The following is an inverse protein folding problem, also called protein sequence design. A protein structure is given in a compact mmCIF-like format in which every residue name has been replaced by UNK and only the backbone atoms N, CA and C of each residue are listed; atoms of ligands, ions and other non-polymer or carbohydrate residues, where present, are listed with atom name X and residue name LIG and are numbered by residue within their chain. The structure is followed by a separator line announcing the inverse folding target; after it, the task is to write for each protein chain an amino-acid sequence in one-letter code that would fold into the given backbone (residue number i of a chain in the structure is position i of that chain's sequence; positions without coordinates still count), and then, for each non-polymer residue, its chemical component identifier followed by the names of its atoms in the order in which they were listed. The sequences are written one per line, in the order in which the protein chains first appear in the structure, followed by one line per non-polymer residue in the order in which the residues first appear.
data_IF_556177374449
#
_entry.id   IF_556177374449
#
_cell.length_a   1.000
_cell.length_b   1.000
_cell.length_c   1.000
_cell.angle_alpha   90.00
_cell.angle_beta   90.00
_cell.angle_gamma   90.00
#
_symmetry.space_group_name_H-M   'P 1'
#
loop_
_entity.id
_entity.type
_entity.pdbx_description
1 polymer ?
#
# COMPACT_ATOMS: atom_id res chain seq x y z
N UNK A 1 17.58 -9.55 -17.18
CA UNK A 1 16.95 -8.32 -17.36
C UNK A 1 15.66 -8.43 -17.31
N UNK A 2 14.86 -8.48 -15.79
CA UNK A 2 13.19 -8.08 -15.97
C UNK A 2 13.12 -6.69 -16.83
N UNK A 3 13.07 -6.32 -18.20
CA UNK A 3 12.51 -4.79 -18.24
C UNK A 3 11.29 -4.93 -18.75
N UNK A 4 10.65 -3.99 -18.14
CA UNK A 4 8.87 -3.53 -19.41
C UNK A 4 8.07 -4.82 -17.87
N UNK A 5 8.33 -4.05 -16.95
CA UNK A 5 7.10 -4.29 -15.76
C UNK A 5 6.19 -3.18 -15.69
N UNK A 6 5.14 -2.70 -15.88
CA UNK A 6 4.21 -1.83 -15.74
C UNK A 6 3.32 -1.79 -15.07
N UNK A 7 3.17 -1.07 -13.99
CA UNK A 7 2.21 -1.07 -13.12
C UNK A 7 0.83 -0.70 -13.59
N UNK A 8 -0.21 -1.65 -13.16
CA UNK A 8 -1.69 -1.54 -14.12
C UNK A 8 -2.74 -0.83 -12.63
N UNK A 9 -2.54 -1.65 -11.75
CA UNK A 9 -3.78 -1.62 -11.07
C UNK A 9 -2.98 -1.85 -9.72
N UNK A 10 -3.55 -1.30 -8.26
CA UNK A 10 -3.21 -1.65 -6.91
C UNK A 10 -4.25 -1.45 -6.25
N UNK A 11 -4.74 -2.28 -5.20
CA UNK A 11 -5.16 -2.26 -4.05
C UNK A 11 -4.54 -2.44 -2.56
N UNK A 12 -5.31 -1.91 -2.01
CA UNK A 12 -5.06 -1.90 -0.27
C UNK A 12 -6.14 -3.05 0.28
N UNK A 13 -5.34 -3.71 1.01
CA UNK A 13 -6.38 -4.98 1.74
C UNK A 13 -5.99 -4.43 3.39
N UNK A 14 -6.84 -4.06 3.70
CA UNK A 14 -6.75 -3.69 4.84
C UNK A 14 -7.73 -4.68 5.78
N UNK A 15 -7.07 -5.23 7.49
CA UNK A 15 -8.21 -5.90 8.38
C UNK A 15 -7.74 -4.94 9.76
N UNK A 16 -8.74 -4.78 10.40
CA UNK A 16 -9.24 -4.49 11.75
C UNK A 16 -9.52 -5.89 12.21
N UNK A 17 -8.56 -5.10 14.14
CA UNK A 17 -8.94 -5.81 14.76
C UNK A 17 -10.53 -6.29 15.68
N UNK A 18 -11.11 -7.34 16.13
CA UNK A 18 -12.41 -7.85 16.62
C UNK A 18 -12.27 -6.46 17.29
N UNK A 19 -13.97 -6.63 17.05
CA UNK A 19 -14.88 -5.32 17.76
C UNK A 19 -14.94 -5.19 19.25
N UNK A 20 -13.98 -4.16 19.88
CA UNK A 20 -13.81 -4.12 21.22
C UNK A 20 -13.87 -2.83 21.62
N UNK A 21 -13.36 -1.82 20.64
CA UNK A 21 -14.26 -0.02 20.75
C UNK A 21 -14.19 -0.27 19.32
N UNK A 22 -15.19 1.29 18.74
CA UNK A 22 -15.49 1.76 17.56
C UNK A 22 -13.99 2.61 17.31
N UNK A 23 -13.64 2.25 16.42
CA UNK A 23 -12.27 3.19 16.19
C UNK A 23 -12.80 4.65 14.99
N UNK A 24 -13.17 5.49 15.85
CA UNK A 24 -13.26 6.78 15.33
C UNK A 24 -11.77 7.30 14.28
N UNK A 25 -12.57 8.12 12.76
CA UNK A 25 -11.06 8.40 11.91
C UNK A 25 -10.85 7.83 10.76
N UNK A 26 -9.97 8.20 10.11
CA UNK A 26 -9.76 8.50 8.73
C UNK A 26 -8.51 7.56 8.41
N UNK A 27 -8.33 6.95 8.01
CA UNK A 27 -7.35 6.38 7.37
C UNK A 27 -6.72 6.52 5.45
N UNK A 28 -5.28 7.25 4.99
CA UNK A 28 -5.16 7.13 3.71
C UNK A 28 -3.63 6.53 3.69
N UNK A 29 -3.81 5.60 2.51
CA UNK A 29 -2.77 5.02 1.99
C UNK A 29 -1.82 5.73 1.12
N UNK A 30 -0.89 5.71 0.93
CA UNK A 30 0.32 5.35 -0.32
C UNK A 30 1.15 4.79 -0.11
N UNK A 31 1.72 4.96 -2.13
CA UNK A 31 2.91 3.62 -1.93
C UNK A 31 3.69 4.95 -3.19
N UNK A 32 4.80 4.99 -2.44
CA UNK A 32 6.02 5.53 -2.92
C UNK A 32 7.26 5.11 -3.15
N UNK A 33 8.02 5.38 -4.53
CA UNK A 33 9.08 5.24 -4.51
C UNK A 33 10.31 5.69 -5.02
N UNK A 34 11.40 5.99 -5.02
CA UNK A 34 12.14 7.03 -5.73
C UNK A 34 12.72 6.25 -7.18
N UNK A 35 12.74 7.25 -7.57
CA UNK A 35 13.16 7.49 -9.28
C UNK A 35 14.29 8.58 -9.13
N UNK A 36 15.32 8.30 -10.12
CA UNK A 36 16.31 9.73 -10.75
C UNK A 36 16.79 9.85 -9.51
N UNK A 37 17.98 10.02 -8.88
CA UNK A 37 18.62 10.72 -7.71
C UNK A 37 17.58 11.31 -6.96
N UNK A 38 17.06 10.64 -6.01
CA UNK A 38 16.11 10.66 -4.82
C UNK A 38 14.91 11.24 -4.42
N UNK A 39 14.30 11.55 -6.49
CA UNK A 39 12.57 11.94 -6.00
C UNK A 39 11.89 10.54 -5.97
N UNK A 40 10.92 10.86 -5.06
CA UNK A 40 9.86 10.15 -4.38
C UNK A 40 8.77 11.03 -5.34
N UNK A 41 8.72 9.43 -6.03
CA UNK A 41 7.50 9.02 -6.58
C UNK A 41 5.89 8.69 -6.14
N UNK A 42 4.96 9.29 -6.01
CA UNK A 42 3.95 8.48 -5.99
C UNK A 42 3.33 7.40 -7.05
N UNK A 43 3.35 6.20 -6.50
CA UNK A 43 3.46 5.07 -7.53
C UNK A 43 1.79 4.78 -7.61
N UNK A 44 0.99 4.91 -6.30
CA UNK A 44 -0.36 4.54 -5.81
C UNK A 44 -0.69 5.19 -4.99
N UNK A 45 -2.09 5.53 -4.89
CA UNK A 45 -3.08 6.50 -3.61
C UNK A 45 -4.48 5.95 -3.56
N UNK A 46 -4.57 5.37 -2.31
CA UNK A 46 -6.23 6.07 -1.84
C UNK A 46 -6.60 7.17 -1.31
N UNK A 47 -7.14 8.00 -1.88
CA UNK A 47 -7.47 9.73 -1.13
C UNK A 47 -8.58 9.62 -0.27
N UNK A 48 -9.17 8.25 -0.61
CA UNK A 48 -10.65 8.25 0.37
C UNK A 48 -9.87 8.17 1.85
N UNK A 49 -10.56 8.95 2.81
CA UNK A 49 -10.61 8.54 4.44
C UNK A 49 -11.38 7.09 4.83
N UNK A 50 -10.48 6.23 4.66
CA UNK A 50 -11.10 4.52 4.99
C UNK A 50 -11.43 4.89 6.46
N UNK A 51 -13.02 5.23 6.72
CA UNK A 51 -13.84 5.28 7.99
C UNK A 51 -13.75 3.92 8.71
N UNK A 52 -12.42 4.21 9.78
CA UNK A 52 -12.18 3.30 11.11
C UNK A 52 -13.24 2.23 11.10
N UNK A 53 -14.81 3.04 11.66
CA UNK A 53 -15.86 2.82 11.87
C UNK A 53 -16.90 1.39 10.90
N UNK A 54 -16.61 2.15 9.60
CA UNK A 54 -16.74 1.31 8.72
C UNK A 54 -16.33 -0.09 8.71
N UNK A 55 -14.69 0.18 8.36
CA UNK A 55 -14.26 -0.93 8.63
C UNK A 55 -14.24 -2.36 9.75
N UNK A 56 -14.57 -1.60 10.73
CA UNK A 56 -14.91 -2.39 11.83
C UNK A 56 -15.84 -3.77 11.50
N UNK A 57 -15.48 -4.77 12.09
CA UNK A 57 -16.10 -6.42 11.41
C UNK A 57 -15.24 -7.64 11.15
N UNK A 58 -13.66 -7.23 11.46
CA UNK A 58 -13.07 -8.60 11.67
C UNK A 58 -12.85 -8.77 10.31
N UNK A 59 -13.39 -8.52 9.44
CA UNK A 59 -12.76 -8.97 8.05
C UNK A 59 -12.17 -8.10 7.10
N UNK A 60 -11.35 -8.74 5.92
CA UNK A 60 -10.11 -8.28 5.37
C UNK A 60 -11.09 -7.13 4.23
N UNK A 61 -10.87 -6.02 3.87
CA UNK A 61 -11.17 -5.32 3.03
C UNK A 61 -10.28 -4.60 2.12
N UNK A 62 -10.73 -4.51 0.45
CA UNK A 62 -10.24 -4.34 -0.74
C UNK A 62 -10.29 -2.76 -0.78
N UNK A 63 -9.44 -1.67 -0.82
CA UNK A 63 -9.88 -0.33 -1.51
C UNK A 63 -8.79 -0.16 -2.80
N UNK A 64 -9.08 -0.44 -3.73
CA UNK A 64 -8.68 0.29 -5.37
C UNK A 64 -7.81 1.67 -5.53
N UNK A 65 -6.63 1.40 -5.07
CA UNK A 65 -5.85 3.03 -5.53
C UNK A 65 -5.86 3.67 -6.89
N UNK A 66 -5.89 4.70 -6.88
CA UNK A 66 -5.37 5.18 -7.66
C UNK A 66 -3.74 5.34 -8.33
N UNK A 67 -3.32 5.01 -9.02
CA UNK A 67 -2.47 4.38 -9.91
C UNK A 67 -1.97 5.22 -10.96
N UNK A 68 -1.01 5.60 -11.02
CA UNK A 68 -0.09 6.23 -12.64
C UNK A 68 0.54 4.72 -13.39
N UNK A 69 0.60 4.45 -14.50
CA UNK A 69 1.27 3.48 -15.17
C UNK A 69 2.56 4.20 -14.76
N UNK A 70 3.52 3.20 -14.13
CA UNK A 70 4.72 3.58 -13.83
C UNK A 70 5.84 2.06 -14.89
N UNK A 71 6.89 2.20 -15.06
CA UNK A 71 7.83 1.19 -15.02
C UNK A 71 8.56 0.71 -13.86
N UNK A 72 8.14 -0.52 -12.98
CA UNK A 72 9.00 -0.77 -12.21
C UNK A 72 10.34 -0.85 -12.21
N UNK A 73 10.67 -1.53 -13.31
CA UNK A 73 12.23 -1.47 -13.45
C UNK A 73 13.00 0.21 -13.13
N UNK A 74 12.35 1.12 -13.88
CA UNK A 74 12.95 2.63 -13.26
C UNK A 74 12.99 2.99 -11.86
N UNK A 75 12.75 2.07 -10.83
CA UNK A 75 12.94 2.85 -9.62
C UNK A 75 14.08 2.36 -8.88
N UNK A 76 14.32 3.43 -7.80
CA UNK A 76 15.78 2.61 -7.21
C UNK A 76 15.78 2.20 -6.46
N UNK A 77 14.73 2.52 -5.42
CA UNK A 77 14.94 1.55 -4.12
C UNK A 77 13.61 1.03 -4.17
N UNK A 78 12.74 0.14 -2.69
CA UNK A 78 12.00 -0.29 -2.68
C UNK A 78 11.00 1.01 -2.10
N UNK A 79 10.07 0.55 -2.28
CA UNK A 79 8.70 1.02 -2.41
C UNK A 79 9.01 1.36 -0.82
N UNK A 80 8.32 2.48 -0.24
CA UNK A 80 7.17 2.48 1.02
C UNK A 80 5.56 2.68 1.21
N UNK A 81 5.20 2.32 1.93
CA UNK A 81 4.10 2.05 1.93
C UNK A 81 3.62 2.88 3.32
N UNK A 82 3.25 4.24 2.81
CA UNK A 82 2.99 5.42 3.93
C UNK A 82 1.29 5.27 4.39
N UNK A 83 1.12 5.38 5.57
CA UNK A 83 -0.01 4.85 5.76
C UNK A 83 -0.30 5.98 7.15
N UNK A 84 -1.63 7.04 6.68
CA UNK A 84 -1.67 8.59 7.71
C UNK A 84 -3.59 8.16 8.03
N UNK A 85 -3.23 8.20 9.38
CA UNK A 85 -4.59 8.75 10.11
C UNK A 85 -4.94 9.61 10.17
N UNK A 86 -6.43 10.46 10.10
CA UNK A 86 -7.11 11.76 10.91
C UNK A 86 -7.91 11.34 12.10
N UNK A 87 -7.99 12.02 12.94
CA UNK A 87 -9.22 12.13 13.66
C UNK A 87 -9.25 10.82 14.71
N UNK A 88 -8.25 10.12 15.00
CA UNK A 88 -7.96 9.00 15.65
C UNK A 88 -7.66 9.41 16.95
N UNK A 89 -8.64 9.12 17.68
CA UNK A 89 -8.62 9.32 19.46
C UNK A 89 -7.95 7.94 20.39
N UNK A 90 -8.22 6.93 19.75
CA UNK A 90 -7.49 6.15 20.52
C UNK A 90 -6.62 5.29 19.86
N UNK A 91 -5.94 4.00 20.35
CA UNK A 91 -5.01 3.34 19.84
C UNK A 91 -6.02 2.35 18.65
N UNK A 92 -5.84 2.46 17.46
CA UNK A 92 -5.89 1.46 15.99
C UNK A 92 -5.05 0.62 15.62
N UNK A 93 -5.23 -0.59 15.92
CA UNK A 93 -4.20 -1.94 15.39
C UNK A 93 -5.09 -2.12 14.02
N UNK A 94 -4.27 -1.83 12.86
CA UNK A 94 -4.61 -2.32 11.25
C UNK A 94 -4.13 -3.35 10.73
N UNK A 95 -4.27 -4.40 10.23
CA UNK A 95 -3.38 -5.32 9.32
C UNK A 95 -3.45 -4.72 7.86
N UNK A 96 -2.17 -5.02 7.49
CA UNK A 96 -2.00 -4.26 6.30
C UNK A 96 -1.32 -4.74 4.88
N UNK A 97 -2.02 -5.44 3.74
CA UNK A 97 -1.32 -5.69 2.82
C UNK A 97 -1.77 -4.88 1.16
N UNK A 98 -0.91 -5.23 0.13
CA UNK A 98 -0.97 -4.91 -0.73
C UNK A 98 -0.44 -5.27 -1.84
N UNK A 99 -1.88 -5.34 -3.13
CA UNK A 99 -1.96 -5.88 -3.77
C UNK A 99 -1.39 -5.43 -5.03
N UNK A 100 -0.93 -5.70 -6.01
CA UNK A 100 0.07 -5.02 -7.30
C UNK A 100 -0.55 -6.10 -8.96
N UNK A 101 -1.06 -5.26 -9.47
CA UNK A 101 -1.32 -5.93 -10.48
C UNK A 101 -0.28 -4.97 -11.93
N UNK A 102 0.01 -5.94 -12.10
CA UNK A 102 1.32 -5.10 -13.43
C UNK A 102 1.16 -6.12 -14.54
N UNK A 103 1.32 -5.88 -15.60
CA UNK A 103 1.87 -6.52 -16.86
C UNK A 103 3.30 -6.50 -17.43
N UNK A 104 3.74 -7.85 -17.49
CA UNK A 104 5.15 -8.38 -17.82
C UNK A 104 4.90 -7.81 -19.49
N UNK A 105 5.30 -6.58 -19.70
CA UNK A 105 5.24 -6.71 -21.36
C UNK A 105 6.12 -7.69 -22.37
N UNK A 106 6.99 -8.54 -21.76
CA UNK A 106 7.66 -9.62 -22.37
C UNK A 106 7.30 -10.70 -22.12
N UNK A 107 6.58 -11.40 -21.34
CA UNK A 107 5.64 -12.49 -21.24
C UNK A 107 4.05 -12.27 -21.54
N UNK A 108 3.73 -10.91 -22.15
CA UNK A 108 2.70 -10.90 -22.47
C UNK A 108 1.50 -11.18 -21.97
N UNK A 109 1.62 -11.15 -20.33
CA UNK A 109 0.85 -11.73 -18.96
C UNK A 109 0.57 -10.49 -17.78
N UNK A 110 -0.49 -10.45 -17.10
CA UNK A 110 -0.84 -9.69 -16.06
C UNK A 110 -0.29 -10.88 -15.13
N UNK A 111 0.54 -9.69 -14.45
CA UNK A 111 0.98 -10.94 -12.90
C UNK A 111 0.42 -9.63 -11.84
N UNK A 112 -0.07 -10.89 -10.39
CA UNK A 112 -0.43 -10.47 -9.43
C UNK A 112 0.65 -10.65 -8.60
N UNK A 113 0.85 -9.08 -7.98
CA UNK A 113 1.79 -9.47 -6.99
C UNK A 113 1.46 -8.89 -5.46
N UNK A 114 1.23 -10.20 -4.59
CA UNK A 114 1.10 -9.80 -3.11
C UNK A 114 1.85 -9.29 -1.91
N UNK A 115 1.77 -8.28 -1.13
CA UNK A 115 2.85 -7.92 -0.33
C UNK A 115 2.20 -7.74 1.45
N UNK A 116 2.38 -8.47 1.83
CA UNK A 116 1.55 -8.64 3.51
C UNK A 116 2.93 -7.47 4.32
N UNK A 117 2.22 -6.42 4.65
CA UNK A 117 2.97 -5.35 5.48
C UNK A 117 2.98 -5.14 6.36
N UNK A 118 2.17 -6.36 7.17
CA UNK A 118 1.97 -6.80 8.55
C UNK A 118 0.94 -6.04 9.43
N UNK A 119 0.66 -5.54 10.72
CA UNK A 119 0.35 -4.93 11.71
C UNK A 119 0.56 -3.79 11.86
N UNK A 120 0.45 -2.44 11.89
CA UNK A 120 -0.04 -1.24 12.11
C UNK A 120 -0.51 -0.64 12.71
N UNK A 121 0.29 0.03 14.20
CA UNK A 121 -0.57 0.78 15.28
C UNK A 121 -0.21 2.09 15.00
N UNK A 122 -1.74 2.76 14.57
CA UNK A 122 -1.87 4.29 15.01
C UNK A 122 -2.58 4.87 15.93
N UNK A 123 -2.37 6.16 16.91
CA UNK A 123 -2.23 6.80 17.56
C UNK A 123 -2.43 8.28 17.13
N UNK A 124 -3.17 8.77 18.38
CA UNK A 124 -3.43 10.19 18.12
C UNK A 124 -1.89 10.95 17.86
N UNK A 125 -0.36 10.32 18.95
CA UNK A 125 0.81 10.91 18.87
C UNK A 125 1.42 10.31 17.92
N UNK A 126 1.10 9.10 17.23
CA UNK A 126 1.72 8.60 16.42
C UNK A 126 0.71 8.40 15.08
N UNK A 127 -0.03 9.22 14.49
CA UNK A 127 -0.96 9.09 13.31
C UNK A 127 -0.27 8.19 11.82
N UNK A 128 1.17 8.29 11.74
CA UNK A 128 1.69 8.11 10.52
C UNK A 128 2.60 6.77 11.09
N UNK A 129 2.56 5.70 9.46
CA UNK A 129 3.16 4.66 9.68
C UNK A 129 3.50 4.76 8.64
N UNK A 130 4.87 4.06 8.77
CA UNK A 130 5.75 4.14 7.32
C UNK A 130 5.94 2.04 7.18
N UNK A 131 6.06 1.55 6.02
CA UNK A 131 6.53 0.13 5.76
C UNK A 131 7.13 -0.31 4.54
N UNK A 132 8.21 -0.58 4.45
CA UNK A 132 9.37 -0.66 3.03
C UNK A 132 8.12 -2.18 2.79
N UNK A 133 8.24 -1.76 1.25
CA UNK A 133 7.54 -3.12 -0.13
C UNK A 133 8.61 -3.15 -0.78
N UNK A 134 9.30 -4.44 -0.90
CA UNK A 134 10.41 -4.75 -1.57
C UNK A 134 10.43 -4.88 -3.44
N UNK A 135 10.10 -4.26 -3.97
CA UNK A 135 9.69 -4.27 -4.95
C UNK A 135 11.11 -4.44 -6.44
N UNK A 136 12.08 -4.79 -4.98
CA UNK A 136 13.85 -5.11 -5.71
C UNK A 136 13.02 -6.71 -6.21
N UNK A 137 11.95 -7.51 -5.49
CA UNK A 137 11.72 -8.71 -6.06
C UNK A 137 11.32 -9.06 -7.65
N UNK A 138 10.34 -7.79 -7.67
CA UNK A 138 10.08 -7.89 -9.05
C UNK A 138 11.68 -7.72 -10.69
N UNK A 139 12.28 -7.67 -10.05
CA UNK A 139 13.95 -7.21 -10.73
C UNK A 139 14.68 -8.73 -10.69
N UNK A 140 14.12 -9.84 -9.64
CA UNK A 140 15.04 -10.75 -9.48
C UNK A 140 14.31 -12.09 -10.01
N UNK A 141 13.83 -12.09 -11.40
CA UNK A 141 13.57 -13.41 -12.39
C UNK A 141 15.46 -13.52 -12.96
N UNK A 142 16.41 -13.32 -12.47
CA UNK A 142 17.76 -14.14 -13.27
C UNK A 142 17.00 -15.95 -12.92
#
# INVERSE_FOLDING_TARGET
MAEGIVLRGAAALVTTAPPGASPAGSVSIMVTAKALAEIDLLIAKRCVDIVLADAAGGGERSYEMVTRPIRLDTLRSDAAVVIRATGIVERTDLGLAVRFEVDDRFKQRPLVFHHDCGNVCLTAESPVATRLLPLSRFRSDQ
#
